data_IF_959962959382
#
_entry.id   IF_959962959382
#
_cell.length_a   1.000
_cell.length_b   1.000
_cell.length_c   1.000
_cell.angle_alpha   90.00
_cell.angle_beta   90.00
_cell.angle_gamma   90.00
#
_symmetry.space_group_name_H-M   'P 1'
#
loop_
_entity.id
_entity.type
_entity.pdbx_description
1 polymer ?
#
# COMPACT_ATOMS: atom_id res chain seq x y z
N UNK A 1 2.63 44.85 -20.98
CA UNK A 1 2.10 44.49 -21.13
C UNK A 1 1.77 43.14 -20.74
N UNK A 2 2.20 43.61 -20.80
CA UNK A 2 1.78 42.85 -20.57
C UNK A 2 2.09 42.50 -20.56
N UNK A 3 1.81 42.62 -20.45
CA UNK A 3 1.63 41.64 -19.34
C UNK A 3 1.60 40.86 -19.71
N UNK A 4 1.38 41.11 -19.80
CA UNK A 4 1.22 40.15 -19.71
C UNK A 4 0.49 39.28 -19.03
N UNK A 5 0.92 40.23 -19.39
CA UNK A 5 0.32 38.70 -19.27
C UNK A 5 0.13 38.34 -18.79
N UNK A 6 0.45 38.71 -18.61
CA UNK A 6 0.10 38.05 -18.34
C UNK A 6 -0.19 37.05 -18.59
N UNK A 7 -0.02 36.98 -18.15
CA UNK A 7 -0.14 36.40 -17.69
C UNK A 7 -0.48 35.60 -17.88
N UNK A 8 -0.67 35.92 -17.36
CA UNK A 8 -0.59 35.15 -17.08
C UNK A 8 -1.09 34.10 -16.91
N UNK A 9 -1.33 34.79 -16.89
CA UNK A 9 -1.44 33.63 -16.46
C UNK A 9 -1.78 32.63 -16.31
N UNK A 10 -1.10 33.24 -16.34
CA UNK A 10 -1.65 32.25 -16.01
C UNK A 10 -2.41 31.23 -15.42
N UNK A 11 -1.94 31.89 -15.86
CA UNK A 11 -2.31 31.33 -15.55
C UNK A 11 -2.50 30.00 -15.37
N UNK A 12 -2.24 31.27 -15.04
CA UNK A 12 -2.66 30.10 -15.15
C UNK A 12 -2.98 29.25 -15.04
N UNK A 13 -2.79 30.31 -15.46
CA UNK A 13 -3.24 29.07 -15.07
C UNK A 13 -3.11 28.46 -15.05
N UNK A 14 -3.51 28.65 -14.60
CA UNK A 14 -4.00 28.20 -14.70
C UNK A 14 -3.86 27.09 -14.12
N UNK A 15 -3.84 28.45 -14.13
CA UNK A 15 -3.89 27.68 -14.35
C UNK A 15 -4.48 27.08 -13.96
N UNK A 16 -4.51 27.44 -13.69
CA UNK A 16 -4.68 26.56 -13.42
C UNK A 16 -4.98 26.19 -13.39
N UNK A 17 -4.64 26.01 -13.04
CA UNK A 17 -5.44 25.43 -13.08
C UNK A 17 -5.50 24.95 -13.20
N UNK A 18 -5.34 25.69 -12.80
CA UNK A 18 -5.76 25.10 -12.74
C UNK A 18 -5.87 24.26 -12.55
N UNK A 19 -5.27 25.31 -12.41
CA UNK A 19 -5.81 24.53 -11.47
C UNK A 19 -5.99 23.52 -11.70
N UNK A 20 -5.62 23.92 -11.30
CA UNK A 20 -5.67 23.11 -10.68
C UNK A 20 -5.41 22.69 -10.45
N UNK A 21 -5.72 22.79 -10.03
CA UNK A 21 -5.84 22.75 -9.64
C UNK A 21 -5.31 21.62 -9.43
N UNK A 22 -5.48 21.89 -9.18
CA UNK A 22 -5.50 21.32 -8.62
C UNK A 22 -5.73 20.70 -7.98
N UNK A 23 -5.07 21.07 -7.66
CA UNK A 23 -5.20 19.49 -7.85
C UNK A 23 -5.08 19.16 -7.06
N UNK A 24 -5.68 19.46 -6.43
CA UNK A 24 -5.36 18.70 -6.20
C UNK A 24 -6.06 17.93 -5.58
N UNK A 25 -6.02 18.20 -5.76
CA UNK A 25 -6.51 17.58 -5.51
C UNK A 25 -6.87 16.58 -5.91
N UNK A 26 -6.34 16.66 -5.53
CA UNK A 26 -6.82 15.33 -5.37
C UNK A 26 -6.98 14.85 -5.70
N UNK A 27 -6.82 14.55 -5.00
CA UNK A 27 -7.08 13.12 -4.72
C UNK A 27 -7.42 13.09 -4.49
N UNK A 28 -7.53 13.14 -4.11
CA UNK A 28 -8.28 12.65 -3.81
C UNK A 28 -8.50 11.92 -4.11
N UNK A 29 -9.28 12.17 -3.80
CA UNK A 29 -9.76 11.27 -4.45
C UNK A 29 -10.72 9.58 -4.29
N UNK A 30 -11.49 10.43 -5.10
CA UNK A 30 -11.69 9.11 -5.45
C UNK A 30 -11.61 8.05 -5.50
N UNK A 31 -11.01 7.70 -4.36
CA UNK A 31 -10.37 7.00 -3.74
C UNK A 31 -11.34 5.80 -3.71
N UNK A 32 -12.59 5.83 -3.45
CA UNK A 32 -12.85 3.86 -3.56
C UNK A 32 -13.59 3.04 -4.80
N UNK A 33 -12.96 4.20 -5.81
CA UNK A 33 -12.97 3.38 -7.00
C UNK A 33 -11.97 2.38 -7.47
N UNK A 34 -10.84 3.15 -6.61
CA UNK A 34 -9.33 2.76 -7.26
C UNK A 34 -8.77 1.93 -5.99
N UNK A 35 -9.40 1.86 -4.66
CA UNK A 35 -9.36 0.75 -3.41
C UNK A 35 -9.39 -0.54 -4.40
N UNK A 36 -10.94 -0.04 -4.49
CA UNK A 36 -11.50 -1.88 -5.37
C UNK A 36 -10.86 -2.46 -6.53
N UNK A 37 -10.09 -1.64 -7.20
CA UNK A 37 -9.47 -2.36 -8.64
C UNK A 37 -8.32 -2.90 -7.77
N UNK A 38 -7.53 -1.98 -6.63
CA UNK A 38 -6.18 -2.15 -5.86
C UNK A 38 -6.66 -3.76 -5.25
N UNK A 39 -7.61 -4.15 -4.61
CA UNK A 39 -8.10 -5.28 -3.92
C UNK A 39 -8.47 -6.12 -5.18
N UNK A 40 -9.01 -5.90 -6.15
CA UNK A 40 -9.42 -6.76 -6.89
C UNK A 40 -8.41 -7.54 -7.67
N UNK A 41 -7.35 -6.75 -8.15
CA UNK A 41 -6.12 -7.18 -8.76
C UNK A 41 -5.27 -8.31 -7.64
N UNK A 42 -5.09 -7.55 -6.33
CA UNK A 42 -4.08 -8.63 -5.68
C UNK A 42 -5.39 -9.61 -5.41
N UNK A 43 -5.90 -9.75 -4.56
CA UNK A 43 -6.79 -10.60 -4.26
C UNK A 43 -6.57 -12.08 -5.49
N UNK A 44 -6.20 -11.56 -7.00
CA UNK A 44 -6.62 -12.66 -7.55
C UNK A 44 -4.95 -13.66 -7.15
N UNK A 45 -4.26 -12.77 -7.12
CA UNK A 45 -2.79 -13.79 -6.68
C UNK A 45 -1.88 -13.86 -5.41
N UNK A 46 -2.59 -13.06 -4.22
CA UNK A 46 -2.18 -13.04 -3.08
C UNK A 46 -3.36 -13.41 -1.85
N UNK A 47 -2.93 -14.27 -1.35
CA UNK A 47 -3.86 -14.90 -0.12
C UNK A 47 -2.88 -14.30 1.41
N UNK A 48 -3.75 -13.50 1.84
CA UNK A 48 -3.26 -12.85 3.42
C UNK A 48 -3.10 -14.03 4.54
N UNK A 49 -3.39 -15.22 4.42
CA UNK A 49 -3.59 -15.99 4.95
C UNK A 49 -2.05 -17.15 4.96
N UNK A 50 -2.08 -16.34 3.93
CA UNK A 50 -0.62 -17.61 3.21
C UNK A 50 0.06 -16.96 2.08
N UNK A 51 1.04 -16.06 2.62
CA UNK A 51 1.13 -15.40 1.60
C UNK A 51 3.33 -14.95 2.65
N UNK A 52 3.93 -14.55 1.14
CA UNK A 52 5.63 -14.14 0.86
C UNK A 52 5.84 -12.92 1.70
N UNK A 53 6.97 -13.01 2.04
CA UNK A 53 7.32 -11.20 1.84
C UNK A 53 7.52 -10.62 0.74
N UNK A 54 7.76 -11.58 -0.39
CA UNK A 54 7.42 -10.47 -1.47
C UNK A 54 5.86 -10.36 -1.99
N UNK A 55 4.93 -11.25 -1.66
CA UNK A 55 3.93 -10.79 -2.16
C UNK A 55 3.65 -9.70 -0.84
N UNK A 56 4.20 -9.60 0.34
CA UNK A 56 3.98 -7.87 0.96
C UNK A 56 4.06 -6.41 0.39
N UNK A 57 5.67 -6.89 -0.11
CA UNK A 57 5.96 -5.82 -1.47
C UNK A 57 5.46 -5.44 -2.38
N UNK A 58 4.29 -6.65 -3.25
CA UNK A 58 3.75 -6.79 -4.34
C UNK A 58 2.65 -5.74 -3.70
N UNK A 59 2.05 -5.67 -2.51
CA UNK A 59 0.53 -5.18 -2.22
C UNK A 59 1.30 -3.71 -1.57
N UNK A 60 2.60 -3.47 -1.18
CA UNK A 60 3.20 -2.20 -0.58
C UNK A 60 3.27 -1.54 -2.29
N UNK A 61 4.05 -2.02 -3.22
CA UNK A 61 3.65 -1.62 -4.45
C UNK A 61 2.55 -1.14 -4.99
N UNK A 62 1.37 -1.93 -5.07
CA UNK A 62 0.22 -1.30 -5.68
C UNK A 62 -0.16 -0.36 -4.52
N UNK A 63 -0.42 -0.53 -3.86
CA UNK A 63 -0.44 0.39 -2.68
C UNK A 63 0.26 1.80 -3.12
N UNK A 64 1.57 1.81 -3.20
CA UNK A 64 1.84 3.28 -3.53
C UNK A 64 1.47 3.47 -4.90
N UNK A 65 1.27 3.10 -5.74
CA UNK A 65 0.66 3.31 -7.09
C UNK A 65 -0.72 4.19 -6.98
N UNK A 66 -1.86 3.24 -6.08
CA UNK A 66 -2.84 4.41 -6.14
C UNK A 66 -2.99 5.14 -4.89
N UNK A 67 -1.89 5.68 -4.00
CA UNK A 67 -1.62 6.50 -3.31
C UNK A 67 -1.70 6.55 -1.93
N UNK A 68 -1.50 5.34 -1.65
CA UNK A 68 -1.98 5.20 -0.49
C UNK A 68 -0.39 4.96 0.21
N UNK A 69 -0.10 6.10 0.23
CA UNK A 69 1.21 5.61 0.77
C UNK A 69 1.53 5.05 2.25
N UNK A 70 0.76 5.55 3.24
CA UNK A 70 1.27 4.99 4.31
C UNK A 70 1.06 3.77 4.73
N UNK A 71 -0.06 3.21 4.26
CA UNK A 71 -0.74 1.92 3.95
C UNK A 71 0.73 1.18 3.55
N UNK A 72 1.17 1.49 2.01
CA UNK A 72 2.21 1.28 1.67
C UNK A 72 3.79 0.80 2.16
N UNK A 73 3.81 1.59 3.14
CA UNK A 73 4.79 2.27 3.96
C UNK A 73 4.41 0.76 4.98
N UNK A 74 3.81 0.23 5.94
CA UNK A 74 3.27 -0.46 6.41
C UNK A 74 3.17 -2.12 6.46
N UNK A 75 3.07 -1.94 4.56
CA UNK A 75 3.26 -3.52 4.13
C UNK A 75 4.95 -3.90 3.92
N UNK A 76 5.05 -2.61 3.45
CA UNK A 76 7.10 -2.36 2.73
C UNK A 76 7.45 -2.97 4.07
N UNK A 77 7.20 -2.63 5.40
CA UNK A 77 7.36 -2.77 7.02
C UNK A 77 7.24 -4.47 7.41
N UNK A 78 6.61 -5.41 6.71
CA UNK A 78 5.95 -6.35 6.49
C UNK A 78 6.89 -7.34 5.87
N UNK A 79 7.98 -6.61 5.34
CA UNK A 79 8.76 -7.35 4.35
C UNK A 79 9.91 -7.20 4.49
N UNK A 80 10.28 -6.53 5.53
CA UNK A 80 11.22 -6.25 5.72
C UNK A 80 12.42 -7.02 6.25
N UNK A 81 13.36 -7.68 6.17
CA UNK A 81 14.28 -8.99 6.70
C UNK A 81 15.71 -8.04 6.18
N UNK A 82 16.37 -8.68 7.58
CA UNK A 82 17.84 -8.47 7.61
C UNK A 82 18.78 -9.72 7.95
N UNK A 83 19.42 -10.19 6.46
CA UNK A 83 20.51 -10.81 6.65
C UNK A 83 21.76 -10.61 6.50
N UNK A 84 22.45 -11.43 7.84
CA UNK A 84 23.97 -11.44 8.15
C UNK A 84 24.70 -11.84 6.99
N UNK A 85 25.92 -11.56 6.09
CA UNK A 85 26.58 -12.04 5.22
C UNK A 85 27.81 -12.53 5.92
N UNK A 86 28.63 -12.99 5.22
CA UNK A 86 29.74 -13.98 5.88
C UNK A 86 31.05 -13.32 6.27
N UNK A 87 30.47 -11.96 5.75
CA UNK A 87 31.58 -10.92 6.34
C UNK A 87 31.20 -9.55 7.82
N UNK A 88 29.80 -10.38 8.17
CA UNK A 88 29.27 -9.52 9.13
C UNK A 88 28.20 -8.50 8.89
N UNK A 89 28.41 -8.26 7.07
CA UNK A 89 27.66 -6.99 6.96
C UNK A 89 26.10 -7.51 6.97
N UNK A 90 25.12 -6.77 6.68
CA UNK A 90 24.07 -6.43 6.72
C UNK A 90 22.85 -6.30 5.64
N UNK A 91 22.53 -7.12 5.28
CA UNK A 91 21.54 -6.47 3.75
C UNK A 91 20.28 -7.82 3.63
N UNK A 92 19.79 -6.48 2.82
CA UNK A 92 18.34 -7.25 2.52
C UNK A 92 18.36 -8.81 1.61
N UNK A 93 17.61 -9.83 1.64
CA UNK A 93 18.49 -10.92 0.63
C UNK A 93 17.45 -10.22 -0.76
N UNK A 94 17.57 -11.35 -1.65
CA UNK A 94 16.69 -10.74 -3.01
C UNK A 94 15.70 -11.47 -2.57
N UNK A 95 14.77 -11.23 -4.30
CA UNK A 95 13.69 -11.55 -4.19
C UNK A 95 13.62 -13.31 -4.14
N UNK A 96 14.81 -14.10 -4.72
CA UNK A 96 15.12 -15.64 -5.12
C UNK A 96 15.65 -15.92 -3.89
N UNK A 97 15.53 -15.31 -2.53
CA UNK A 97 16.12 -15.70 -1.38
C UNK A 97 15.28 -16.83 -1.02
N UNK A 98 15.19 -17.83 -0.07
CA UNK A 98 14.45 -18.50 0.16
C UNK A 98 13.31 -17.68 1.49
N UNK A 99 13.82 -17.50 2.25
CA UNK A 99 13.30 -16.01 3.48
C UNK A 99 12.55 -15.17 2.19
N UNK A 100 12.33 -15.14 1.54
CA UNK A 100 11.61 -14.21 0.45
C UNK A 100 10.04 -14.74 0.38
N UNK A 101 10.14 -16.18 0.36
CA UNK A 101 9.13 -17.02 -0.51
C UNK A 101 8.75 -17.66 0.85
N UNK A 102 9.43 -17.64 1.79
CA UNK A 102 8.71 -18.08 3.50
C UNK A 102 6.96 -18.12 2.96
N UNK A 103 6.39 -19.11 3.29
CA UNK A 103 5.15 -18.53 3.96
C UNK A 103 4.64 -18.47 5.03
N UNK A 104 3.15 -17.01 5.22
CA UNK A 104 2.76 -17.16 6.74
C UNK A 104 1.99 -16.01 6.73
N UNK A 105 0.83 -16.23 7.80
CA UNK A 105 -0.42 -15.65 7.85
C UNK A 105 0.03 -14.32 8.14
N UNK A 106 -0.69 -13.00 7.48
CA UNK A 106 -0.31 -11.96 7.63
C UNK A 106 -1.28 -11.59 8.55
N UNK A 107 -2.62 -11.86 8.68
CA UNK A 107 -3.00 -11.39 9.64
C UNK A 107 -3.19 -11.91 11.23
N UNK A 108 -2.13 -13.22 11.14
CA UNK A 108 -1.50 -13.39 12.97
C UNK A 108 -0.32 -12.70 12.61
N UNK A 109 0.37 -12.31 11.73
CA UNK A 109 1.58 -11.11 11.72
C UNK A 109 0.81 -10.00 12.65
N UNK A 110 -0.03 -9.60 11.83
CA UNK A 110 -0.48 -8.09 11.92
C UNK A 110 -1.04 -7.97 13.66
N UNK A 111 -1.83 -8.92 14.07
CA UNK A 111 -2.06 -8.68 15.25
C UNK A 111 -1.18 -8.76 16.29
N UNK A 112 -0.79 -10.12 16.55
CA UNK A 112 0.81 -9.74 17.36
C UNK A 112 1.63 -8.84 17.20
N UNK A 113 2.21 -8.18 16.24
CA UNK A 113 2.40 -6.67 16.33
C UNK A 113 1.60 -5.65 17.02
N UNK A 114 0.28 -5.73 16.46
CA UNK A 114 -1.02 -4.65 17.36
C UNK A 114 -0.85 -4.66 19.24
N UNK A 115 -0.75 -6.25 19.10
CA UNK A 115 -0.85 -6.76 20.98
C UNK A 115 0.25 -6.36 21.49
N UNK A 116 1.83 -6.29 20.52
CA UNK A 116 2.96 -6.18 21.24
C UNK A 116 3.29 -4.45 21.37
N UNK A 117 2.55 -3.67 20.64
CA UNK A 117 2.41 -2.41 20.02
C UNK A 117 1.29 -1.87 21.60
N UNK A 118 0.44 -2.73 21.86
CA UNK A 118 -1.11 -2.08 22.62
C UNK A 118 -0.01 -2.17 24.23
N UNK A 119 0.50 -3.47 24.08
CA UNK A 119 1.56 -3.58 25.92
C UNK A 119 2.78 -2.34 25.97
N UNK A 120 3.22 -1.88 24.92
CA UNK A 120 4.22 -1.07 25.47
C UNK A 120 3.48 0.28 25.19
N UNK A 121 2.28 1.18 24.67
CA UNK A 121 1.90 1.90 24.60
C UNK A 121 2.31 2.82 23.68
N UNK A 122 2.65 2.06 22.56
CA UNK A 122 3.18 2.63 21.39
C UNK A 122 1.51 2.63 20.18
N UNK A 123 1.43 3.57 18.73
CA UNK A 123 0.41 3.45 18.64
C UNK A 123 0.18 2.70 16.95
N UNK A 124 -1.23 2.24 17.38
CA UNK A 124 -1.57 0.84 16.59
C UNK A 124 -1.97 0.96 15.44
N UNK A 125 -2.72 2.59 14.97
CA UNK A 125 -3.38 3.25 13.69
C UNK A 125 -2.88 2.34 12.56
N UNK A 126 -1.75 2.65 12.39
CA UNK A 126 -1.17 1.96 11.21
C UNK A 126 -1.22 0.17 11.14
N UNK A 127 -1.11 -0.33 12.16
CA UNK A 127 -1.42 -1.94 11.80
C UNK A 127 -2.93 -2.07 11.89
N UNK A 128 -3.45 -1.44 12.18
CA UNK A 128 -5.20 -1.80 12.45
C UNK A 128 -5.60 -1.52 11.23
N UNK A 129 -5.01 -0.51 10.59
CA UNK A 129 -5.54 0.10 8.75
C UNK A 129 -5.07 -1.22 7.97
N UNK A 130 -3.88 -1.72 7.89
CA UNK A 130 -2.69 -3.01 7.55
C UNK A 130 -4.38 -4.18 7.95
N UNK A 131 -4.58 -4.54 9.05
CA UNK A 131 -5.38 -5.66 9.50
C UNK A 131 -6.38 -5.72 8.17
N UNK A 132 -7.68 -4.01 8.44
CA UNK A 132 -8.52 -4.11 7.87
C UNK A 132 -8.42 -4.25 6.22
N UNK A 133 -7.21 -3.64 5.73
CA UNK A 133 -6.55 -3.79 4.66
C UNK A 133 -7.09 -5.82 3.82
N UNK A 134 -6.31 -5.78 4.57
CA UNK A 134 -6.21 -7.68 4.05
C UNK A 134 -7.37 -8.23 4.36
N UNK A 135 -8.11 -8.16 5.52
CA UNK A 135 -9.56 -8.49 5.64
C UNK A 135 -10.33 -8.24 4.33
N UNK A 136 -10.19 -7.05 3.98
CA UNK A 136 -10.83 -6.40 2.90
C UNK A 136 -10.63 -7.46 1.61
N UNK A 137 -9.13 -7.98 1.36
CA UNK A 137 -8.74 -8.58 0.43
C UNK A 137 -8.71 -10.13 0.33
N UNK A 138 -8.74 -10.50 1.44
CA UNK A 138 -9.51 -11.84 1.85
C UNK A 138 -10.90 -11.90 1.46
N UNK A 139 -11.71 -11.35 1.54
CA UNK A 139 -13.16 -11.13 1.26
C UNK A 139 -13.15 -11.00 -0.26
N UNK A 140 -12.49 -10.27 -0.56
CA UNK A 140 -12.03 -10.16 -2.33
C UNK A 140 -11.69 -11.67 -2.90
N UNK A 141 -11.29 -12.16 -2.38
CA UNK A 141 -11.04 -13.33 -2.71
C UNK A 141 -12.21 -14.61 -2.21
N UNK A 142 -12.87 -14.77 -0.92
CA UNK A 142 -13.74 -15.49 -1.22
C UNK A 142 -15.12 -15.16 -1.73
N UNK A 143 -15.36 -13.91 -2.28
CA UNK A 143 -16.76 -13.69 -3.17
C UNK A 143 -16.20 -13.10 -4.51
N UNK A 144 -15.62 -13.34 -5.64
CA UNK A 144 -14.71 -13.12 -7.01
C UNK A 144 -16.00 -12.98 -7.66
N UNK A 145 -17.32 -13.32 -8.05
CA UNK A 145 -17.96 -13.54 -8.68
C UNK A 145 -19.18 -12.30 -8.63
N UNK A 146 -19.11 -11.51 -7.60
CA UNK A 146 -19.90 -10.47 -7.27
C UNK A 146 -18.99 -9.18 -7.78
N UNK A 147 -17.96 -9.38 -8.62
CA UNK A 147 -17.73 -8.48 -9.66
C UNK A 147 -18.14 -8.73 -11.03
N UNK A 148 -18.56 -9.74 -11.56
CA UNK A 148 -19.20 -10.18 -12.35
C UNK A 148 -20.65 -9.78 -13.18
N UNK A 149 -21.68 -9.18 -11.57
CA UNK A 149 -23.04 -8.79 -12.18
C UNK A 149 -22.91 -7.06 -12.43
N UNK A 150 -22.19 -6.36 -12.66
CA UNK A 150 -21.74 -5.21 -12.64
C UNK A 150 -21.63 -4.48 -13.89
#
# INVERSE_FOLDING_TARGET
MQINATSSPIIATQALKTGNSLPTNKTQYSQPAQEKTTIRELAQSIDPSNMSRNDARAIADALMRSGEGDLSATFMAQSLVLQENPDGSLSNPSSDDPIMNERFNMFDSLRSQIEFHKAHSYSTGRLEKALSFVEKLQRARESPEINTYT
#
